data_IF_707546393981
#
_entry.id   IF_707546393981
#
_cell.length_a   1.000
_cell.length_b   1.000
_cell.length_c   1.000
_cell.angle_alpha   90.00
_cell.angle_beta   90.00
_cell.angle_gamma   90.00
#
_symmetry.space_group_name_H-M   'P 1'
#
loop_
_entity.id
_entity.type
_entity.pdbx_description
1 polymer ?
#
# COMPACT_ATOMS: atom_id res chain seq x y z
N UNK A 1 6.66 -5.62 1.29
CA UNK A 1 5.38 -5.08 1.95
C UNK A 1 4.67 -5.00 0.51
N UNK A 2 5.23 -4.17 -0.22
CA UNK A 2 4.05 -4.15 -2.13
C UNK A 2 3.38 -5.36 -2.11
N UNK A 3 4.35 -6.23 -2.92
CA UNK A 3 3.75 -7.58 -3.20
C UNK A 3 2.71 -7.56 -2.19
N UNK A 4 2.39 -7.67 -0.99
CA UNK A 4 1.44 -7.99 0.02
C UNK A 4 0.12 -7.21 -0.22
N UNK A 5 0.80 -6.24 -0.47
CA UNK A 5 -0.60 -5.45 -0.62
C UNK A 5 -0.78 -5.02 -2.03
N UNK A 6 -0.07 -5.17 -2.67
CA UNK A 6 -0.92 -5.66 -4.62
C UNK A 6 -1.77 -7.19 -4.18
N UNK A 7 -1.62 -7.84 -3.79
CA UNK A 7 -1.93 -9.36 -3.65
C UNK A 7 -3.61 -8.87 -2.22
N UNK A 8 -3.57 -8.49 -1.74
CA UNK A 8 -4.55 -7.87 -0.95
C UNK A 8 -5.46 -7.02 -2.15
N UNK A 9 -5.28 -6.11 -2.95
CA UNK A 9 -6.38 -5.23 -3.81
C UNK A 9 -6.62 -6.77 -4.77
N UNK A 10 -5.45 -7.33 -4.97
CA UNK A 10 -5.85 -8.24 -6.46
C UNK A 10 -7.29 -9.31 -6.14
N UNK A 11 -7.48 -9.85 -4.75
CA UNK A 11 -8.20 -10.61 -4.29
C UNK A 11 -9.30 -10.19 -4.11
N UNK A 12 -9.65 -8.80 -4.58
CA UNK A 12 -10.96 -8.37 -4.21
C UNK A 12 -11.67 -7.54 -6.05
N UNK A 13 -13.05 -8.06 -5.94
CA UNK A 13 -13.45 -7.54 -8.06
C UNK A 13 -13.30 -6.43 -7.70
N UNK A 14 -13.12 -5.57 -9.08
CA UNK A 14 -13.41 -4.47 -9.48
C UNK A 14 -12.31 -3.45 -9.19
N UNK A 15 -10.95 -4.12 -8.44
CA UNK A 15 -9.23 -3.76 -8.76
C UNK A 15 -8.79 -4.11 -9.91
N UNK A 16 -7.95 -3.17 -10.43
CA UNK A 16 -6.90 -3.74 -10.96
C UNK A 16 -5.68 -3.12 -10.82
N UNK A 17 -4.61 -3.43 -10.98
CA UNK A 17 -3.63 -3.90 -9.70
C UNK A 17 -2.27 -3.37 -11.00
N UNK A 18 -1.41 -2.02 -10.43
CA UNK A 18 -0.08 -1.57 -11.16
C UNK A 18 1.09 -1.97 -9.88
N UNK A 19 1.55 -3.65 -10.40
CA UNK A 19 2.98 -3.69 -9.63
C UNK A 19 4.13 -3.28 -9.59
N UNK A 20 4.18 -1.58 -9.19
CA UNK A 20 5.64 -0.67 -10.09
C UNK A 20 6.36 -0.93 -8.94
N UNK A 21 7.98 -0.98 -9.89
CA UNK A 21 8.87 -0.75 -9.01
C UNK A 21 10.14 0.29 -9.98
N UNK A 22 11.35 -0.19 -9.39
CA UNK A 22 12.66 1.28 -10.15
C UNK A 22 12.73 0.03 -11.36
N UNK A 23 13.00 -1.04 -11.46
CA UNK A 23 13.40 -1.65 -12.20
C UNK A 23 11.78 -2.62 -12.81
N UNK A 24 12.03 -3.20 -14.02
CA UNK A 24 10.93 -4.04 -15.03
C UNK A 24 11.19 -5.24 -14.23
N UNK A 25 12.49 -6.23 -14.48
CA UNK A 25 12.79 -7.41 -13.64
C UNK A 25 12.60 -7.19 -12.20
N UNK A 26 12.12 -6.23 -11.54
CA UNK A 26 11.83 -6.35 -10.00
C UNK A 26 10.35 -6.07 -9.90
N UNK A 27 9.94 -5.45 -10.47
CA UNK A 27 8.22 -5.44 -10.56
C UNK A 27 7.99 -6.59 -11.20
N UNK A 28 8.60 -7.50 -12.09
CA UNK A 28 8.43 -8.87 -12.68
C UNK A 28 8.32 -9.41 -11.53
N UNK A 29 9.58 -9.75 -10.95
CA UNK A 29 10.08 -11.04 -9.90
C UNK A 29 9.31 -10.62 -8.37
N UNK A 30 8.48 -9.44 -8.59
CA UNK A 30 7.49 -9.34 -7.60
C UNK A 30 6.05 -9.98 -7.54
N UNK A 31 5.63 -10.11 -9.16
CA UNK A 31 4.83 -10.81 -9.44
C UNK A 31 4.91 -12.78 -9.54
N UNK A 32 5.99 -12.40 -9.74
CA UNK A 32 6.40 -14.31 -9.79
C UNK A 32 6.50 -14.58 -8.65
N UNK A 33 6.78 -13.76 -7.38
CA UNK A 33 6.93 -14.20 -5.74
C UNK A 33 5.32 -14.39 -5.58
N UNK A 34 4.39 -13.76 -6.27
CA UNK A 34 3.15 -13.52 -5.93
C UNK A 34 2.31 -14.94 -6.60
N UNK A 35 2.77 -15.74 -7.21
CA UNK A 35 2.78 -16.57 -8.28
C UNK A 35 2.74 -17.67 -7.49
N UNK A 36 4.20 -17.90 -6.74
CA UNK A 36 4.49 -18.56 -6.08
C UNK A 36 3.95 -19.12 -5.15
N UNK A 37 3.73 -18.17 -4.20
CA UNK A 37 2.84 -17.88 -3.16
C UNK A 37 1.64 -18.63 -3.11
N UNK A 38 0.62 -18.67 -4.31
CA UNK A 38 -0.74 -19.29 -5.06
C UNK A 38 -0.27 -20.62 -5.26
N UNK A 39 0.64 -20.97 -5.85
CA UNK A 39 0.74 -21.96 -6.66
C UNK A 39 0.68 -22.86 -5.17
N UNK A 40 1.51 -22.65 -3.99
CA UNK A 40 1.46 -24.15 -3.01
C UNK A 40 -0.02 -23.64 -2.18
N UNK A 41 -0.85 -22.84 -2.39
CA UNK A 41 -2.35 -22.34 -2.16
C UNK A 41 -3.15 -23.88 -2.72
N UNK A 42 -3.00 -23.89 -4.13
CA UNK A 42 -3.52 -25.08 -5.07
C UNK A 42 -2.66 -26.08 -4.95
N UNK A 43 -1.32 -26.34 -4.82
CA UNK A 43 -1.01 -27.55 -4.12
C UNK A 43 -1.68 -28.14 -3.08
N UNK A 44 -2.26 -27.13 -2.04
CA UNK A 44 -2.93 -27.94 -0.38
C UNK A 44 -4.69 -27.89 -0.90
N UNK A 45 -4.73 -27.81 -2.25
CA UNK A 45 -6.24 -27.59 -2.32
C UNK A 45 -7.16 -26.67 -1.59
N UNK A 46 -6.37 -25.35 -1.36
CA UNK A 46 -6.86 -24.02 -0.44
C UNK A 46 -8.00 -23.24 -2.16
N UNK A 47 -7.04 -23.01 -2.68
CA UNK A 47 -7.58 -22.43 -3.88
C UNK A 47 -7.40 -23.29 -4.95
N UNK A 48 -8.17 -23.13 -6.12
CA UNK A 48 -8.29 -23.85 -7.37
C UNK A 48 -7.50 -22.84 -8.86
N UNK A 49 -6.86 -23.47 -9.70
CA UNK A 49 -5.81 -22.52 -10.57
C UNK A 49 -6.67 -21.38 -11.14
N UNK A 50 -7.77 -21.73 -11.89
CA UNK A 50 -8.41 -20.74 -12.37
C UNK A 50 -8.77 -19.46 -11.20
N UNK A 51 -9.17 -19.81 -10.27
CA UNK A 51 -9.00 -18.88 -9.63
C UNK A 51 -7.99 -17.95 -9.11
N UNK A 52 -6.68 -18.77 -8.98
CA UNK A 52 -6.01 -18.02 -9.02
C UNK A 52 -4.96 -17.40 -10.41
N UNK A 53 -5.47 -17.78 -11.41
CA UNK A 53 -5.38 -16.90 -12.82
C UNK A 53 -6.16 -16.20 -12.83
N UNK A 54 -7.57 -15.57 -12.70
CA UNK A 54 -8.43 -14.79 -12.47
C UNK A 54 -7.72 -13.80 -12.11
N UNK A 55 -6.71 -13.58 -10.54
CA UNK A 55 -6.29 -12.62 -9.36
C UNK A 55 -5.05 -12.58 -10.07
N UNK A 56 -4.14 -13.16 -10.83
CA UNK A 56 -2.56 -12.73 -11.46
C UNK A 56 -2.80 -12.03 -12.44
N UNK A 57 -4.31 -12.42 -13.17
CA UNK A 57 -4.38 -11.26 -14.43
C UNK A 57 -4.72 -9.95 -14.41
N UNK A 58 -5.30 -9.71 -13.31
CA UNK A 58 -5.62 -8.58 -12.47
C UNK A 58 -3.95 -7.72 -12.18
N UNK A 59 -2.88 -8.29 -11.87
CA UNK A 59 -2.12 -7.40 -11.79
C UNK A 59 -1.15 -7.81 -12.76
N UNK A 60 -0.84 -6.02 -13.09
CA UNK A 60 0.10 -5.80 -14.14
C UNK A 60 1.64 -5.19 -13.31
N UNK A 61 3.15 -5.86 -13.89
CA UNK A 61 3.99 -5.78 -13.28
C UNK A 61 4.92 -4.57 -14.51
N UNK A 62 5.16 -3.28 -13.63
CA UNK A 62 5.95 -2.21 -14.98
C UNK A 62 6.66 -0.90 -13.99
N UNK A 63 6.90 -0.54 -14.60
CA UNK A 63 7.98 0.78 -13.82
C UNK A 63 6.14 2.29 -13.49
N UNK A 64 6.53 2.93 -12.55
CA UNK A 64 5.74 4.04 -12.56
C UNK A 64 5.42 5.00 -13.54
N UNK A 65 6.34 4.95 -14.49
CA UNK A 65 5.93 5.86 -15.76
C UNK A 65 5.29 5.62 -16.63
N UNK A 66 4.92 4.40 -16.55
CA UNK A 66 4.08 3.36 -17.97
C UNK A 66 2.73 3.45 -16.90
N UNK A 67 2.82 3.20 -15.89
CA UNK A 67 0.86 2.51 -15.35
C UNK A 67 0.65 3.66 -14.52
N UNK A 68 1.32 4.40 -13.81
CA UNK A 68 0.71 5.39 -12.53
C UNK A 68 -0.35 6.18 -13.39
N UNK A 69 -0.13 7.11 -14.10
CA UNK A 69 -1.00 8.08 -14.70
C UNK A 69 -2.35 8.03 -14.89
N UNK A 70 -2.78 6.78 -14.62
CA UNK A 70 -4.21 6.68 -14.90
C UNK A 70 -4.81 6.07 -13.41
N UNK A 71 -4.15 5.79 -12.17
CA UNK A 71 -4.14 5.33 -11.22
C UNK A 71 -5.45 6.16 -10.50
N UNK A 72 -6.10 5.95 -9.82
CA UNK A 72 -7.06 5.84 -8.28
C UNK A 72 -6.41 6.05 -7.42
N UNK A 73 -5.88 5.26 -7.08
CA UNK A 73 -4.95 5.23 -5.52
C UNK A 73 -3.13 4.42 -5.91
N UNK A 74 -2.66 5.27 -5.27
CA UNK A 74 -1.15 4.74 -5.57
C UNK A 74 -0.91 4.34 -3.84
N UNK A 75 -0.20 3.61 -3.73
CA UNK A 75 -0.21 3.01 -2.29
C UNK A 75 1.87 2.87 -2.62
N UNK A 76 2.43 3.48 -1.67
CA UNK A 76 3.90 3.28 -1.55
C UNK A 76 4.27 2.89 -0.70
N UNK A 77 4.81 1.70 -0.90
CA UNK A 77 5.69 0.89 -0.41
C UNK A 77 7.25 0.61 -0.37
N UNK A 78 8.06 1.35 -0.13
CA UNK A 78 9.26 1.71 -1.16
C UNK A 78 10.40 1.43 0.31
N UNK A 79 11.26 1.57 0.55
CA UNK A 79 12.51 1.62 1.81
C UNK A 79 11.81 2.88 2.36
N UNK A 80 11.83 2.64 3.89
CA UNK A 80 11.57 3.15 4.98
C UNK A 80 12.78 4.68 5.01
N UNK A 81 12.73 5.53 4.07
CA UNK A 81 13.64 6.47 4.29
C UNK A 81 12.99 7.87 3.71
N UNK A 82 12.83 9.02 4.96
CA UNK A 82 11.96 10.36 3.76
C UNK A 82 12.50 10.78 2.47
N UNK A 83 13.94 10.75 1.87
CA UNK A 83 14.34 11.54 1.28
C UNK A 83 13.46 10.26 0.11
N UNK A 84 13.77 8.75 0.01
CA UNK A 84 13.33 7.77 -0.96
C UNK A 84 12.03 8.35 -1.03
N UNK A 85 10.80 8.18 -0.19
CA UNK A 85 9.70 8.56 0.10
C UNK A 85 8.87 9.78 -0.79
N UNK A 86 9.78 10.87 -0.31
CA UNK A 86 9.50 12.58 -1.12
C UNK A 86 9.72 12.53 -2.40
N UNK A 87 11.13 11.98 -3.18
CA UNK A 87 10.90 12.22 -4.15
C UNK A 87 10.30 11.13 -5.11
N UNK A 88 9.93 9.75 -4.72
CA UNK A 88 9.11 9.05 -5.18
C UNK A 88 7.66 9.35 -5.26
N UNK A 89 6.99 10.42 -4.34
CA UNK A 89 5.90 10.95 -4.91
C UNK A 89 5.77 12.27 -5.51
N UNK A 90 7.18 12.88 -5.61
CA UNK A 90 7.35 14.30 -6.01
C UNK A 90 7.65 13.60 -7.72
N UNK A 91 7.78 12.68 -8.16
CA UNK A 91 7.73 12.18 -9.58
C UNK A 91 6.58 11.64 -10.06
N UNK A 92 5.65 11.16 -8.94
CA UNK A 92 4.59 10.58 -9.17
C UNK A 92 3.40 11.91 -9.36
N UNK A 93 3.42 12.75 -8.75
CA UNK A 93 2.77 14.04 -8.62
C UNK A 93 2.45 14.73 -10.07
N UNK A 94 3.71 14.62 -10.71
CA UNK A 94 3.84 15.13 -11.97
C UNK A 94 3.51 13.99 -13.38
N UNK A 95 3.16 12.73 -12.98
CA UNK A 95 2.73 11.92 -13.53
C UNK A 95 1.06 11.33 -13.78
N UNK A 96 0.22 10.97 -12.60
CA UNK A 96 -0.88 10.73 -11.96
C UNK A 96 -1.69 11.79 -12.44
N UNK A 97 -3.00 11.28 -12.35
CA UNK A 97 -3.85 12.05 -12.74
C UNK A 97 -4.44 12.93 -11.50
N UNK A 98 -5.28 14.04 -11.72
CA UNK A 98 -5.60 14.94 -10.74
C UNK A 98 -5.90 14.70 -9.42
N UNK A 99 -7.29 13.70 -9.65
CA UNK A 99 -7.87 12.66 -8.60
C UNK A 99 -7.24 11.54 -8.00
N UNK A 100 -6.18 11.26 -8.04
CA UNK A 100 -5.17 10.20 -7.24
C UNK A 100 -4.98 10.41 -6.27
N UNK A 101 -5.60 9.52 -5.20
CA UNK A 101 -5.23 9.59 -4.00
C UNK A 101 -3.65 9.23 -3.68
N UNK A 102 -2.67 10.32 -3.23
CA UNK A 102 -1.71 9.59 -2.72
C UNK A 102 -1.77 8.90 -1.32
N UNK A 103 -1.17 7.65 -0.65
CA UNK A 103 -1.24 6.80 0.22
C UNK A 103 0.28 6.09 0.77
N UNK A 104 0.93 6.65 1.61
CA UNK A 104 1.93 6.00 1.60
C UNK A 104 2.00 4.56 2.69
N UNK A 105 2.41 3.83 3.39
CA UNK A 105 2.90 2.74 3.64
C UNK A 105 3.86 2.57 4.98
N UNK A 106 4.22 3.81 5.19
CA UNK A 106 5.37 4.08 5.97
C UNK A 106 4.77 3.48 7.56
N UNK A 107 5.99 3.16 8.39
CA UNK A 107 5.34 2.72 9.44
C UNK A 107 5.74 3.80 10.70
N UNK A 108 6.59 4.63 10.37
CA UNK A 108 6.94 5.48 11.42
C UNK A 108 7.25 7.00 10.85
N UNK A 109 7.40 7.21 9.29
CA UNK A 109 7.69 8.82 9.30
C UNK A 109 6.47 9.40 9.22
N UNK A 110 6.49 10.83 9.09
CA UNK A 110 5.76 11.91 8.62
C UNK A 110 4.97 12.04 7.83
N UNK A 111 3.47 11.52 7.97
CA UNK A 111 2.47 11.73 6.34
C UNK A 111 2.73 13.13 6.09
N UNK A 112 2.72 13.74 7.12
CA UNK A 112 2.94 15.56 6.82
C UNK A 112 3.94 15.79 6.09
N UNK A 113 5.28 15.53 6.47
CA UNK A 113 6.17 15.88 5.57
C UNK A 113 6.60 14.92 4.33
N UNK A 114 5.95 13.75 4.26
CA UNK A 114 6.31 12.99 2.85
C UNK A 114 5.08 14.13 2.13
N UNK A 115 4.17 14.51 2.54
CA UNK A 115 3.64 15.29 1.22
C UNK A 115 3.46 16.63 1.30
N UNK A 116 4.77 17.17 2.11
CA UNK A 116 5.25 18.51 2.13
C UNK A 116 5.51 18.95 0.35
N UNK A 117 5.26 20.12 -0.30
CA UNK A 117 5.62 20.23 -1.58
C UNK A 117 5.02 19.50 -3.00
N UNK A 118 3.91 18.59 -2.23
CA UNK A 118 2.84 18.07 -3.32
C UNK A 118 2.09 18.88 -3.68
N UNK A 119 1.15 18.81 -4.93
CA UNK A 119 0.23 19.24 -5.16
C UNK A 119 -1.26 19.12 -4.85
N UNK A 120 -1.28 17.73 -4.28
CA UNK A 120 -2.42 17.12 -3.32
C UNK A 120 -1.98 16.72 -2.07
N UNK A 121 -3.64 16.04 -1.27
CA UNK A 121 -3.24 15.61 -0.30
C UNK A 121 -3.18 14.34 0.02
N UNK A 122 -2.36 14.02 1.30
CA UNK A 122 -1.54 12.95 1.35
C UNK A 122 -2.00 11.94 2.57
N UNK A 123 -2.31 10.87 2.62
CA UNK A 123 -2.54 9.95 3.60
C UNK A 123 -1.55 8.75 3.92
N UNK A 124 -1.78 8.56 5.32
CA UNK A 124 -1.13 6.79 5.80
C UNK A 124 -2.50 6.14 5.28
N UNK A 125 -1.50 4.88 5.05
CA UNK A 125 -2.30 3.55 4.54
C UNK A 125 -1.59 2.92 4.66
N UNK A 126 -1.32 2.26 6.37
CA UNK A 126 -0.23 1.02 7.12
C UNK A 126 -0.55 -0.09 7.26
N UNK A 127 -0.40 -0.75 6.46
CA UNK A 127 -0.61 -2.28 6.29
C UNK A 127 0.68 -3.05 7.30
N UNK A 128 -0.07 -4.00 8.40
CA UNK A 128 0.80 -5.04 8.81
C UNK A 128 1.30 -6.26 8.15
N UNK A 129 1.89 -6.92 8.31
CA UNK A 129 3.19 -7.87 7.61
C UNK A 129 2.51 -9.29 8.66
N UNK A 130 2.15 -9.93 7.47
CA UNK A 130 2.13 -10.06 6.43
C UNK A 130 0.52 -9.29 6.03
N UNK A 131 0.36 -8.51 4.92
CA UNK A 131 -0.49 -7.89 4.30
C UNK A 131 -1.37 -8.24 4.09
N UNK A 132 -1.78 -9.40 3.49
CA UNK A 132 -2.90 -10.51 2.44
C UNK A 132 -3.32 -11.09 4.01
N UNK A 133 -2.94 -11.22 4.96
CA UNK A 133 -3.35 -11.91 6.25
C UNK A 133 -3.95 -10.99 7.17
N UNK A 134 -3.17 -9.77 7.68
CA UNK A 134 -3.39 -9.20 8.55
C UNK A 134 -4.46 -8.15 8.48
N UNK A 135 -5.40 -8.12 9.28
CA UNK A 135 -6.46 -7.22 8.94
C UNK A 135 -6.66 -5.93 9.34
N UNK A 136 -5.89 -5.70 10.54
CA UNK A 136 -5.78 -3.99 10.74
C UNK A 136 -4.83 -3.18 9.62
N UNK A 137 -5.36 -2.02 9.14
CA UNK A 137 -4.64 -0.88 8.82
C UNK A 137 -5.39 -0.09 9.20
N UNK A 138 -3.98 1.05 9.81
CA UNK A 138 -4.09 2.11 10.18
C UNK A 138 -3.95 3.02 9.10
N UNK A 139 -4.95 4.24 9.11
CA UNK A 139 -5.19 4.92 8.39
C UNK A 139 -4.79 6.44 8.78
N UNK A 140 -3.71 6.55 8.57
CA UNK A 140 -2.86 8.22 9.59
C UNK A 140 -3.55 9.56 8.45
N UNK A 141 -3.81 10.28 9.35
CA UNK A 141 -3.98 11.64 9.23
C UNK A 141 -2.79 12.38 9.74
N UNK A 142 -2.20 12.87 8.28
CA UNK A 142 -1.31 14.20 7.97
C UNK A 142 -2.32 15.53 8.09
N UNK A 143 -1.52 16.52 8.28
CA UNK A 143 -1.94 17.92 8.29
C UNK A 143 -2.39 18.34 7.45
N UNK A 144 -2.08 18.12 6.17
CA UNK A 144 -2.66 17.90 4.58
C UNK A 144 -4.05 17.20 4.05
N UNK A 145 -4.50 16.10 5.18
CA UNK A 145 -5.20 14.99 5.00
C UNK A 145 -6.40 15.61 5.08
N UNK A 146 -7.35 15.58 3.82
CA UNK A 146 -8.54 15.91 3.89
C UNK A 146 -9.55 15.06 4.61
N UNK A 147 -10.65 15.24 4.77
CA UNK A 147 -11.60 14.37 5.33
C UNK A 147 -12.29 13.59 4.21
N UNK A 148 -12.66 14.14 2.62
CA UNK A 148 -12.78 13.24 1.68
C UNK A 148 -11.73 12.06 1.38
N UNK A 149 -10.29 12.36 1.60
CA UNK A 149 -9.33 11.97 1.19
C UNK A 149 -9.20 10.23 2.19
N UNK A 150 -9.46 11.04 3.21
CA UNK A 150 -9.24 9.98 4.65
C UNK A 150 -10.73 8.45 4.70
N UNK A 151 -11.55 9.59 4.47
CA UNK A 151 -12.78 8.87 4.14
C UNK A 151 -12.79 7.72 2.85
N UNK A 152 -12.59 8.13 1.93
CA UNK A 152 -12.24 7.18 0.89
C UNK A 152 -11.50 6.08 1.00
N UNK A 153 -10.03 6.43 1.52
CA UNK A 153 -9.38 5.29 2.31
C UNK A 153 -9.61 4.48 2.96
N UNK A 154 -10.36 4.85 3.86
CA UNK A 154 -11.15 4.04 4.75
C UNK A 154 -12.40 3.39 4.54
N UNK A 155 -12.77 3.56 3.25
CA UNK A 155 -14.05 2.88 2.62
C UNK A 155 -12.93 1.79 2.12
N UNK A 156 -12.05 2.17 0.85
CA UNK A 156 -11.26 1.50 0.33
C UNK A 156 -10.91 -0.04 1.20
N UNK A 157 -10.07 0.65 2.17
CA UNK A 157 -9.63 -0.63 3.59
C UNK A 157 -10.40 -1.72 3.91
N UNK A 158 -11.82 -1.13 3.99
CA UNK A 158 -13.14 -1.88 4.05
C UNK A 158 -13.06 -3.20 2.66
N UNK A 159 -13.65 -2.09 1.30
CA UNK A 159 -13.81 -2.85 0.60
C UNK A 159 -12.44 -4.44 0.26
N UNK A 160 -11.66 -3.73 0.92
CA UNK A 160 -10.37 -4.73 0.73
C UNK A 160 -10.21 -6.11 1.86
N UNK A 161 -11.48 -6.11 2.77
CA UNK A 161 -11.56 -6.95 3.76
C UNK A 161 -10.63 -6.60 4.61
N UNK A 162 -10.65 -5.53 4.94
CA UNK A 162 -9.26 -4.91 5.96
C UNK A 162 -10.19 -4.16 6.83
N UNK A 163 -9.74 -4.00 8.25
CA UNK A 163 -10.17 -3.58 9.43
C UNK A 163 -9.22 -2.46 9.76
N UNK A 164 -9.65 -0.67 8.97
CA UNK A 164 -9.41 0.47 9.52
C UNK A 164 -9.68 1.25 10.53
N UNK A 165 -8.33 1.81 11.36
CA UNK A 165 -8.52 2.70 12.77
C UNK A 165 -7.68 3.69 11.92
N UNK A 166 -8.59 4.96 12.31
CA UNK A 166 -8.28 5.99 11.84
C UNK A 166 -7.32 6.83 12.74
N UNK A 167 -6.31 7.18 12.54
CA UNK A 167 -4.94 7.54 13.36
C UNK A 167 -4.63 9.00 13.13
N UNK A 168 -4.54 9.72 13.91
CA UNK A 168 -3.80 11.27 13.92
C UNK A 168 -2.71 10.91 14.06
N UNK A 169 -1.90 11.40 12.90
CA UNK A 169 -0.10 11.77 13.02
C UNK A 169 0.17 11.77 14.26
N UNK A 170 1.11 11.25 14.56
CA UNK A 170 2.27 10.54 15.64
C UNK A 170 3.11 9.94 15.57
N UNK A 171 4.03 9.90 16.09
CA UNK A 171 5.47 9.01 16.20
C UNK A 171 5.29 7.45 16.39
N UNK A 172 5.09 6.95 15.51
CA UNK A 172 5.20 5.44 15.35
C UNK A 172 3.13 5.08 15.60
N UNK A 173 2.55 5.85 15.39
CA UNK A 173 1.14 6.26 15.12
C UNK A 173 0.57 5.20 16.32
N UNK A 174 -0.11 4.71 15.72
CA UNK A 174 -1.14 3.69 17.56
C UNK A 174 -0.35 2.41 17.92
N UNK A 175 0.08 1.53 16.89
CA UNK A 175 0.43 0.40 17.30
C UNK A 175 1.87 -0.10 17.71
N UNK A 176 2.90 1.03 16.84
CA UNK A 176 4.18 1.08 16.87
C UNK A 176 4.04 1.68 18.81
N UNK A 177 3.79 2.77 18.43
CA UNK A 177 3.68 3.76 19.70
C UNK A 177 3.64 3.02 21.35
N UNK A 178 2.67 2.09 21.34
CA UNK A 178 2.31 1.01 22.48
C UNK A 178 3.27 -0.43 22.36
N UNK A 179 3.91 -0.96 20.93
CA UNK A 179 4.36 -2.28 20.93
C UNK A 179 5.79 -1.81 21.15
N UNK A 180 6.87 -1.02 20.85
CA UNK A 180 7.88 -0.99 20.75
C UNK A 180 8.10 -0.06 22.49
N UNK A 181 7.73 0.50 23.36
CA UNK A 181 7.97 0.57 24.75
C UNK A 181 7.59 -0.61 25.42
N UNK A 182 6.13 -1.08 24.93
CA UNK A 182 6.15 -2.90 25.70
C UNK A 182 7.55 -3.80 25.65
N UNK A 183 7.78 -4.08 24.39
CA UNK A 183 9.34 -4.74 23.69
C UNK A 183 10.16 -4.40 24.77
N UNK A 184 10.83 -2.81 25.22
CA UNK A 184 11.64 -2.76 25.79
C UNK A 184 11.68 -2.85 26.95
N UNK A 185 10.59 -2.89 27.84
CA UNK A 185 10.37 -3.45 29.01
C UNK A 185 10.56 -4.48 29.38
N UNK A 186 10.39 -5.29 28.29
CA UNK A 186 10.16 -6.84 28.29
C UNK A 186 11.41 -7.44 28.34
N UNK A 187 12.69 -6.92 27.92
CA UNK A 187 14.49 -7.07 27.77
C UNK A 187 15.10 -6.75 28.82
#
# INVERSE_FOLDING_TARGET
MGQGIAKAFAQVDGYEVALCDIKQEWADGGKEKIKKGYARLVEKGKMTQEAVDAILAKITPGLKEDLCADCDLIVEAAFEDMGVKKTTFQELDKIAKPECIFASNTSSLSITEIGNGLTRPMVGMHFFNPAPVMKLVEVIRGENTTDEVNDKVVAIAKEIGKTPVEVKEAAGFVVNRILIPMINEAV
#
